data_IF_646849426733
#
_entry.id   IF_646849426733
#
_cell.length_a   1.000
_cell.length_b   1.000
_cell.length_c   1.000
_cell.angle_alpha   90.00
_cell.angle_beta   90.00
_cell.angle_gamma   90.00
#
_symmetry.space_group_name_H-M   'P 1'
#
loop_
_entity.id
_entity.type
_entity.pdbx_description
1 polymer ?
#
# COMPACT_ATOMS: atom_id res chain seq x y z
N UNK A 1 -8.81 -5.21 6.81
CA UNK A 1 -9.04 -4.09 6.12
C UNK A 1 -7.52 -3.37 5.71
N UNK A 2 -6.35 -3.84 6.71
CA UNK A 2 -5.44 -3.11 6.44
C UNK A 2 -4.83 -3.07 4.86
N UNK A 3 -4.68 -3.98 4.40
CA UNK A 3 -4.29 -4.51 2.92
C UNK A 3 -4.67 -3.37 1.73
N UNK A 4 -5.63 -3.08 2.13
CA UNK A 4 -6.59 -2.05 1.48
C UNK A 4 -6.39 -0.88 1.59
N UNK A 5 -5.61 -0.11 2.62
CA UNK A 5 -5.94 1.13 3.30
C UNK A 5 -4.18 0.71 2.63
N UNK A 6 -3.50 -0.18 3.15
CA UNK A 6 -1.87 0.31 2.68
C UNK A 6 -1.86 0.28 1.29
N UNK A 7 -2.42 0.04 0.17
CA UNK A 7 -2.94 0.51 -1.19
C UNK A 7 -3.33 1.85 -1.23
N UNK A 8 -4.38 1.89 -0.85
CA UNK A 8 -4.83 3.59 -1.13
C UNK A 8 -4.09 4.33 -0.59
N UNK A 9 -3.62 4.25 0.58
CA UNK A 9 -2.77 5.04 0.76
C UNK A 9 -1.53 5.14 -0.06
N UNK A 10 -0.84 4.31 -0.51
CA UNK A 10 0.75 4.25 -1.52
C UNK A 10 -0.18 5.26 -2.43
N UNK A 11 -1.23 4.72 -3.02
CA UNK A 11 -1.44 5.91 -3.94
C UNK A 11 -2.21 6.92 -4.29
N UNK A 12 -2.58 7.42 -3.11
CA UNK A 12 -2.99 8.51 -2.54
C UNK A 12 -1.15 9.78 -1.89
N UNK A 13 -0.38 8.96 -1.81
CA UNK A 13 1.14 9.40 -1.93
C UNK A 13 1.61 9.46 -2.88
N UNK A 14 1.21 8.86 -3.75
CA UNK A 14 2.05 8.97 -5.33
C UNK A 14 1.76 9.78 -5.73
N UNK A 15 0.16 9.94 -6.04
CA UNK A 15 -0.50 11.28 -6.62
C UNK A 15 -0.36 12.57 -6.17
N UNK A 16 0.07 11.90 -4.77
CA UNK A 16 0.65 14.01 -4.06
C UNK A 16 2.02 13.93 -4.51
N UNK A 17 2.74 13.14 -5.24
CA UNK A 17 4.63 13.22 -5.60
C UNK A 17 5.15 12.84 -4.18
N UNK A 18 4.43 12.63 -3.35
CA UNK A 18 5.11 12.41 -1.42
C UNK A 18 6.20 11.21 -1.38
N UNK A 19 6.04 10.19 -2.08
CA UNK A 19 6.87 9.19 -3.10
C UNK A 19 7.07 8.66 -4.53
N UNK A 20 8.30 8.40 -4.15
CA UNK A 20 8.57 7.97 -6.29
C UNK A 20 7.71 6.90 -6.83
N UNK A 21 7.24 6.84 -8.07
CA UNK A 21 6.73 5.23 -8.58
C UNK A 21 7.37 4.70 -9.53
N UNK A 22 8.86 4.43 -9.20
CA UNK A 22 10.13 3.85 -9.67
C UNK A 22 10.58 3.00 -8.88
N UNK A 23 10.79 3.37 -7.46
CA UNK A 23 11.30 2.52 -6.50
C UNK A 23 9.90 2.07 -5.74
N UNK A 24 10.61 1.05 -5.25
CA UNK A 24 9.43 0.13 -3.92
C UNK A 24 9.59 0.59 -2.57
N UNK A 25 8.17 1.46 -2.39
CA UNK A 25 7.98 1.25 -0.89
C UNK A 25 6.81 0.25 0.35
N UNK A 26 7.15 0.11 1.77
CA UNK A 26 6.74 -0.24 2.47
C UNK A 26 5.56 0.43 2.77
N UNK A 27 4.44 0.19 2.93
CA UNK A 27 3.08 0.63 3.33
C UNK A 27 2.33 -0.29 4.44
N UNK A 28 2.04 0.72 4.80
CA UNK A 28 1.40 -0.06 6.53
C UNK A 28 -0.07 0.38 6.44
N UNK A 29 -1.01 -0.57 6.97
CA UNK A 29 -2.34 -0.27 6.99
C UNK A 29 -2.63 -0.71 8.37
N UNK A 30 -3.91 -0.29 8.48
CA UNK A 30 -5.16 -1.46 10.00
C UNK A 30 -6.18 -1.39 9.70
N UNK A 31 -6.62 -1.98 10.27
CA UNK A 31 -8.44 -2.47 10.73
C UNK A 31 -8.90 -1.81 11.91
N UNK A 32 -9.58 -0.89 11.23
CA UNK A 32 -10.37 -0.33 12.66
C UNK A 32 -9.44 0.95 12.93
N UNK A 33 -8.73 0.18 13.66
CA UNK A 33 -7.44 1.35 14.32
C UNK A 33 -6.00 0.80 14.54
N UNK A 34 -5.41 1.26 14.50
CA UNK A 34 -3.47 1.27 14.56
C UNK A 34 -3.24 0.25 13.41
N UNK A 35 -2.07 -0.54 13.24
CA UNK A 35 -1.60 -1.08 11.98
C UNK A 35 -1.47 -2.71 11.96
N UNK A 36 -1.89 -3.29 11.61
CA UNK A 36 -1.71 -5.18 11.55
C UNK A 36 -1.68 -5.96 9.97
N UNK A 37 -1.18 -4.61 9.17
CA UNK A 37 -0.37 -5.18 7.40
C UNK A 37 0.46 -3.99 7.15
N UNK A 38 1.17 -5.08 6.79
CA UNK A 38 2.57 -4.21 5.94
C UNK A 38 3.31 -5.00 4.70
N UNK A 39 3.44 -4.10 4.03
CA UNK A 39 3.66 -4.81 2.53
C UNK A 39 4.42 -3.99 1.59
N UNK A 40 5.33 -5.03 0.50
CA UNK A 40 6.27 -3.92 0.05
C UNK A 40 5.29 -3.52 -1.32
N UNK A 41 5.46 -2.16 -2.23
CA UNK A 41 4.94 -1.96 -2.57
C UNK A 41 5.58 -1.63 -3.71
N UNK A 42 5.56 -1.66 -5.32
CA UNK A 42 5.83 -0.92 -6.50
C UNK A 42 4.46 -0.02 -6.89
N UNK A 43 5.01 1.74 -6.33
CA UNK A 43 3.27 2.37 -6.60
C UNK A 43 3.16 2.75 -8.05
N UNK A 44 2.11 2.93 -8.35
CA UNK A 44 1.54 3.73 -9.42
C UNK A 44 0.32 4.47 -8.92
N UNK A 45 -0.23 5.84 -10.14
CA UNK A 45 -0.82 6.75 -9.72
C UNK A 45 -2.18 5.63 -9.77
N UNK A 46 -3.64 6.53 -9.20
CA UNK A 46 -4.57 6.01 -9.26
C UNK A 46 -5.27 6.16 -11.00
N UNK A 47 -4.60 6.88 -11.83
CA UNK A 47 -5.10 6.39 -13.43
C UNK A 47 -4.63 5.37 -13.90
N UNK A 48 -3.60 4.56 -13.45
CA UNK A 48 -3.00 3.83 -13.82
C UNK A 48 -2.89 2.47 -12.85
N UNK A 49 -3.81 2.52 -12.08
CA UNK A 49 -4.10 1.62 -10.58
C UNK A 49 -3.98 0.52 -11.33
N UNK A 50 -4.04 -0.25 -12.23
CA UNK A 50 -3.78 -1.87 -12.34
C UNK A 50 -1.63 -2.24 -12.62
N UNK A 51 -1.17 -1.04 -13.13
CA UNK A 51 0.11 -1.20 -12.61
C UNK A 51 0.58 -1.00 -11.64
N UNK A 52 -0.16 -0.87 -10.53
CA UNK A 52 0.69 -0.93 -9.21
C UNK A 52 0.73 -2.37 -8.63
N UNK A 53 1.75 -2.69 -8.06
CA UNK A 53 2.19 -4.20 -8.24
C UNK A 53 2.43 -4.14 -5.99
N UNK A 54 1.81 -5.12 -5.32
CA UNK A 54 1.82 -5.73 -4.42
C UNK A 54 3.00 -6.74 -4.59
N UNK A 55 4.37 -6.32 -3.90
CA UNK A 55 5.40 -7.40 -3.94
C UNK A 55 5.73 -8.47 -2.76
N UNK A 56 5.49 -7.82 -1.50
CA UNK A 56 5.81 -8.68 -0.56
C UNK A 56 4.31 -8.28 0.64
N UNK A 57 4.02 -9.54 0.82
CA UNK A 57 3.05 -9.45 2.47
C UNK A 57 4.36 -9.40 3.57
N UNK A 58 4.48 -8.57 4.10
CA UNK A 58 5.83 -9.03 5.49
C UNK A 58 4.63 -9.40 6.72
N UNK A 59 3.47 -8.72 7.18
CA UNK A 59 2.54 -9.10 8.13
C UNK A 59 1.02 -8.67 7.42
N UNK A 60 0.40 -9.94 8.28
CA UNK A 60 -1.20 -9.55 7.76
C UNK A 60 -2.09 -10.55 8.79
N UNK A 61 -3.22 -10.10 9.16
CA UNK A 61 -3.92 -11.44 10.26
C UNK A 61 -4.26 -12.24 9.33
N UNK A 62 -4.67 -13.61 9.68
CA UNK A 62 -5.06 -14.25 9.19
C UNK A 62 -6.36 -14.63 7.99
N UNK A 63 -6.73 -13.97 10.03
CA UNK A 63 -8.42 -13.87 10.42
C UNK A 63 -8.90 -12.19 10.06
N UNK A 64 -10.26 -11.92 9.79
CA UNK A 64 -10.17 -10.91 9.38
C UNK A 64 -11.01 -10.35 10.96
#
# INVERSE_FOLDING_TARGET
VGLKVAVECTLIAADQGAIPVDEEVVAVGGTASGADTVCVIRPSHTSAFFDLQVREIVAMPRNR
#
